data_IF_831363777196
#
_entry.id   IF_831363777196
#
_cell.length_a   1.000
_cell.length_b   1.000
_cell.length_c   1.000
_cell.angle_alpha   90.00
_cell.angle_beta   90.00
_cell.angle_gamma   90.00
#
_symmetry.space_group_name_H-M   'P 1'
#
loop_
_entity.id
_entity.type
_entity.pdbx_description
1 polymer ?
#
# COMPACT_ATOMS: atom_id res chain seq x y z
N UNK A 1 1.26 -9.54 -19.64
CA UNK A 1 0.17 -8.74 -19.01
C UNK A 1 0.62 -7.79 -18.47
N UNK A 2 0.24 -6.67 -18.74
CA UNK A 2 0.77 -5.66 -18.49
C UNK A 2 0.00 -4.30 -17.12
N UNK A 3 1.02 -4.51 -16.14
CA UNK A 3 0.06 -3.86 -15.12
C UNK A 3 0.21 -2.43 -14.64
N UNK A 4 -0.56 -1.71 -14.22
CA UNK A 4 -0.35 0.20 -14.08
C UNK A 4 -0.98 -0.25 -12.67
N UNK A 5 -0.40 0.12 -11.50
CA UNK A 5 -0.53 0.30 -10.21
C UNK A 5 -0.53 1.94 -9.43
N UNK A 6 -1.27 1.96 -8.41
CA UNK A 6 -1.02 2.76 -7.48
C UNK A 6 -1.15 2.92 -6.25
N UNK A 7 -0.20 3.58 -5.25
CA UNK A 7 -0.64 3.44 -4.18
C UNK A 7 -0.44 5.11 -3.26
N UNK A 8 -1.63 5.75 -2.90
CA UNK A 8 -1.50 7.07 -2.44
C UNK A 8 -2.06 6.70 -1.09
N UNK A 9 -1.15 5.65 -0.05
CA UNK A 9 -2.26 5.77 0.79
C UNK A 9 -0.46 6.04 1.83
N UNK A 10 0.40 6.35 1.08
CA UNK A 10 1.13 6.82 1.86
C UNK A 10 1.64 8.36 1.75
N UNK A 11 2.30 8.89 2.56
CA UNK A 11 3.23 10.02 2.38
C UNK A 11 3.92 10.69 1.30
N UNK A 12 4.45 9.77 0.38
CA UNK A 12 4.40 9.52 -0.67
C UNK A 12 3.64 8.54 -1.80
N UNK A 13 3.30 8.93 -3.15
CA UNK A 13 2.59 8.50 -3.49
C UNK A 13 3.56 7.34 -4.88
N UNK A 14 3.23 6.16 -4.70
CA UNK A 14 3.73 5.30 -5.19
C UNK A 14 2.79 4.69 -6.88
N UNK A 15 4.30 5.28 -7.79
CA UNK A 15 3.11 4.50 -9.19
C UNK A 15 3.76 3.33 -9.88
N UNK A 16 3.56 2.42 -10.17
CA UNK A 16 4.46 1.33 -10.81
C UNK A 16 3.86 0.75 -11.97
N UNK A 17 4.46 0.35 -12.61
CA UNK A 17 4.30 -0.64 -14.05
C UNK A 17 4.93 -1.75 -14.33
N UNK A 18 4.55 -3.04 -14.64
CA UNK A 18 5.50 -3.97 -14.94
C UNK A 18 4.74 -5.12 -15.95
N UNK A 19 5.34 -5.43 -16.67
CA UNK A 19 4.68 -6.45 -17.72
C UNK A 19 5.00 -7.49 -16.85
N UNK A 20 4.17 -8.59 -17.19
CA UNK A 20 4.36 -9.76 -16.04
C UNK A 20 5.12 -11.04 -16.81
N UNK A 21 5.35 -10.84 -18.14
CA UNK A 21 6.45 -11.60 -18.73
C UNK A 21 8.00 -10.98 -18.31
N UNK A 22 8.43 -9.97 -17.99
CA UNK A 22 9.34 -9.34 -17.05
C UNK A 22 9.84 -8.79 -15.62
N UNK A 23 9.47 -9.97 -14.83
CA UNK A 23 9.10 -9.59 -13.57
C UNK A 23 10.07 -8.65 -12.94
N UNK A 24 11.56 -8.54 -13.63
CA UNK A 24 12.52 -7.76 -13.21
C UNK A 24 12.82 -6.18 -13.78
N UNK A 25 11.95 -6.46 -14.59
CA UNK A 25 11.51 -4.80 -14.80
C UNK A 25 10.81 -4.08 -14.72
N UNK A 26 10.65 -4.01 -12.96
CA UNK A 26 9.48 -3.20 -12.71
C UNK A 26 10.09 -2.24 -12.62
N UNK A 27 8.91 -0.44 -13.27
CA UNK A 27 9.21 0.72 -13.50
C UNK A 27 8.52 1.22 -12.06
N UNK A 28 9.04 1.70 -10.93
CA UNK A 28 8.14 2.03 -9.65
C UNK A 28 8.93 3.82 -9.77
N UNK A 29 7.87 4.80 -9.65
CA UNK A 29 8.37 6.17 -9.68
C UNK A 29 7.27 6.69 -8.23
N UNK A 30 8.19 7.71 -7.37
CA UNK A 30 7.58 8.20 -6.24
C UNK A 30 7.37 9.37 -6.64
N UNK A 31 6.15 9.98 -5.76
CA UNK A 31 5.81 11.07 -6.17
C UNK A 31 6.59 12.13 -4.92
N UNK A 32 7.19 13.07 -5.41
CA UNK A 32 7.76 14.01 -3.98
C UNK A 32 6.58 14.29 -3.10
N UNK A 33 6.93 14.45 -1.79
CA UNK A 33 6.52 15.06 -0.46
C UNK A 33 5.12 16.08 -0.63
N UNK A 34 5.81 17.12 -1.60
CA UNK A 34 5.62 18.95 -1.67
C UNK A 34 4.78 18.35 -2.86
N UNK A 35 4.03 17.69 -3.58
CA UNK A 35 3.20 17.83 -4.48
C UNK A 35 2.22 17.08 -4.04
N UNK A 36 0.87 17.56 -3.90
CA UNK A 36 -0.66 17.15 -3.08
C UNK A 36 -0.62 15.67 -4.29
N UNK A 37 -1.59 14.79 -3.72
CA UNK A 37 -1.72 13.20 -4.81
C UNK A 37 -2.87 13.77 -5.86
N UNK A 38 -3.92 14.46 -5.04
CA UNK A 38 -4.96 15.00 -5.85
C UNK A 38 -4.05 16.13 -7.21
N UNK A 39 -3.10 16.66 -7.16
CA UNK A 39 -2.62 17.41 -7.57
C UNK A 39 -1.86 16.99 -9.08
N UNK A 40 -0.78 16.05 -8.56
CA UNK A 40 0.64 15.60 -9.29
C UNK A 40 0.12 14.28 -10.22
N UNK A 41 -1.11 13.45 -9.45
CA UNK A 41 -0.82 11.82 -9.73
C UNK A 41 -1.19 11.65 -11.05
N UNK A 42 -2.10 12.81 -11.68
CA UNK A 42 -2.46 12.35 -13.38
C UNK A 42 -1.16 12.74 -13.81
N UNK A 43 -0.42 13.49 -13.86
CA UNK A 43 1.01 14.00 -14.56
C UNK A 43 1.97 12.91 -13.98
N UNK A 44 2.60 12.37 -12.85
CA UNK A 44 2.88 11.01 -13.05
C UNK A 44 2.65 9.55 -13.36
N UNK A 45 1.07 9.44 -13.42
CA UNK A 45 1.24 8.59 -13.96
C UNK A 45 1.10 8.64 -15.77
N UNK A 46 0.79 9.94 -16.50
CA UNK A 46 1.65 9.58 -17.45
C UNK A 46 3.00 9.61 -17.98
N UNK A 47 3.59 9.96 -16.98
CA UNK A 47 5.12 9.95 -16.85
C UNK A 47 5.16 8.26 -17.33
N UNK A 48 4.75 7.79 -16.20
CA UNK A 48 4.77 6.29 -15.88
C UNK A 48 4.68 5.44 -17.22
N UNK A 49 3.81 5.42 -17.83
CA UNK A 49 3.17 5.11 -18.97
C UNK A 49 4.33 5.59 -20.22
N UNK A 50 4.74 6.74 -20.60
CA UNK A 50 5.07 7.11 -21.43
C UNK A 50 6.44 6.47 -21.61
N UNK A 51 7.03 6.64 -20.28
CA UNK A 51 8.53 5.90 -19.80
C UNK A 51 8.67 4.49 -20.13
N UNK A 52 7.78 3.78 -19.68
CA UNK A 52 7.80 2.88 -19.78
C UNK A 52 7.01 1.99 -21.72
N UNK A 53 7.38 3.25 -22.46
CA UNK A 53 6.82 3.34 -24.35
C UNK A 53 5.38 1.99 -23.97
N UNK A 54 4.60 2.40 -23.33
CA UNK A 54 3.17 1.91 -23.21
C UNK A 54 2.14 3.42 -23.62
N UNK A 55 1.16 2.77 -24.33
CA UNK A 55 -1.04 3.68 -24.16
C UNK A 55 -1.16 3.06 -23.15
N UNK A 56 -2.36 4.01 -22.36
CA UNK A 56 -2.95 3.39 -21.38
C UNK A 56 -3.73 2.16 -22.01
N UNK A 57 -4.22 2.27 -22.94
CA UNK A 57 -5.13 1.65 -23.73
C UNK A 57 -4.50 -0.13 -23.71
N UNK A 58 -2.97 -0.15 -23.77
CA UNK A 58 -1.79 -1.55 -23.23
C UNK A 58 -2.16 -2.18 -22.28
N UNK A 59 -2.88 -1.53 -20.82
CA UNK A 59 -3.08 -2.15 -19.65
C UNK A 59 -3.78 -2.73 -19.38
N UNK A 60 -3.35 -4.26 -19.09
CA UNK A 60 -4.55 -5.06 -18.89
C UNK A 60 -5.11 -5.18 -17.65
N UNK A 61 -4.57 -4.87 -16.10
CA UNK A 61 -4.39 -5.00 -14.80
C UNK A 61 -4.50 -3.39 -14.78
N UNK A 62 -5.46 -2.72 -13.49
CA UNK A 62 -5.43 -1.74 -12.54
C UNK A 62 -4.98 -1.97 -11.22
N UNK A 63 -4.15 -2.24 -10.71
CA UNK A 63 -3.84 -2.00 -8.90
C UNK A 63 -3.97 -1.07 -8.38
N UNK A 64 -5.11 -0.53 -7.37
CA UNK A 64 -5.17 -0.14 -6.33
C UNK A 64 -4.41 -0.38 -4.64
N UNK A 65 -4.07 0.20 -4.19
CA UNK A 65 -3.44 0.38 -2.17
C UNK A 65 -5.01 0.51 -1.83
N UNK A 66 -5.67 0.09 -1.80
CA UNK A 66 -7.26 0.22 -0.76
C UNK A 66 -7.03 0.70 0.74
N UNK A 67 -5.75 0.25 1.35
CA UNK A 67 -5.05 0.73 2.35
C UNK A 67 -4.56 0.11 3.74
N UNK A 68 -4.10 -0.21 4.88
CA UNK A 68 -4.68 0.62 5.38
C UNK A 68 -3.33 1.89 5.21
N UNK A 69 -4.06 3.35 5.46
CA UNK A 69 -3.03 4.66 5.23
C UNK A 69 -4.19 5.86 5.29
N UNK A 70 -3.37 6.72 4.77
CA UNK A 70 -4.23 8.37 4.69
C UNK A 70 -5.44 7.59 4.02
N UNK A 71 -6.38 8.44 4.70
CA UNK A 71 -8.27 8.53 4.28
C UNK A 71 -8.47 9.24 3.19
N UNK A 72 -7.71 10.46 3.08
CA UNK A 72 -7.92 11.49 1.86
C UNK A 72 -7.24 10.41 0.81
N UNK A 73 -6.05 9.97 1.10
CA UNK A 73 -4.81 9.20 -0.67
C UNK A 73 -5.58 7.74 -0.57
N UNK A 74 -6.30 7.20 0.07
CA UNK A 74 -6.83 5.86 -0.43
C UNK A 74 -8.37 6.20 -1.23
N UNK A 75 -8.68 7.06 -0.71
CA UNK A 75 -9.92 8.10 -1.81
C UNK A 75 -9.47 8.25 -3.31
N UNK A 76 -8.07 9.15 -2.92
CA UNK A 76 -7.97 9.67 -4.59
C UNK A 76 -7.08 8.59 -5.02
N UNK A 77 -6.63 7.67 -4.79
CA UNK A 77 -5.68 6.49 -5.50
C UNK A 77 -7.29 5.66 -6.25
N UNK A 78 -8.05 5.23 -5.57
CA UNK A 78 -9.39 4.65 -5.76
C UNK A 78 -10.10 5.38 -6.72
N UNK A 79 -10.42 6.48 -6.51
CA UNK A 79 -11.55 7.42 -7.24
C UNK A 79 -10.43 7.30 -8.81
N UNK A 80 -9.24 7.51 -8.96
CA UNK A 80 -8.37 7.81 -10.18
C UNK A 80 -8.36 6.66 -10.94
N UNK A 81 -8.26 5.34 -10.10
CA UNK A 81 -8.08 4.14 -10.97
C UNK A 81 -9.76 4.05 -11.46
N UNK A 82 -11.08 3.82 -10.21
CA UNK A 82 -11.98 4.19 -11.34
C UNK A 82 -12.67 4.46 -12.17
N UNK A 83 -12.24 6.22 -12.29
CA UNK A 83 -12.04 7.22 -13.49
C UNK A 83 -11.81 6.58 -14.53
N UNK A 84 -10.24 6.03 -14.66
CA UNK A 84 -9.80 5.45 -15.67
C UNK A 84 -10.57 4.16 -15.94
N UNK A 85 -10.87 3.81 -15.07
CA UNK A 85 -11.66 1.85 -15.26
C UNK A 85 -12.89 2.04 -16.09
N UNK A 86 -14.16 2.96 -15.58
CA UNK A 86 -15.23 3.72 -16.36
C UNK A 86 -14.81 3.92 -17.65
N UNK A 87 -13.93 4.21 -18.47
CA UNK A 87 -13.35 4.08 -20.00
C UNK A 87 -12.74 2.87 -20.56
N UNK A 88 -12.17 2.26 -20.04
CA UNK A 88 -11.08 1.02 -20.49
C UNK A 88 -11.57 0.27 -19.91
N UNK A 89 -12.29 0.00 -19.18
CA UNK A 89 -13.24 -1.67 -19.24
C UNK A 89 -12.14 -2.52 -18.40
N UNK A 90 -11.00 -2.36 -17.73
CA UNK A 90 -10.17 -3.66 -17.34
C UNK A 90 -10.39 -4.19 -15.94
N UNK A 91 -9.83 -5.00 -15.73
CA UNK A 91 -9.71 -5.61 -14.19
C UNK A 91 -8.95 -5.09 -13.32
N UNK A 92 -9.98 -4.46 -12.33
CA UNK A 92 -9.08 -4.12 -10.85
C UNK A 92 -8.72 -4.84 -10.06
N UNK A 93 -7.52 -5.03 -9.73
CA UNK A 93 -6.83 -5.53 -8.81
C UNK A 93 -6.80 -5.13 -7.30
N UNK A 94 -7.87 -4.99 -6.17
CA UNK A 94 -7.94 -4.42 -4.88
C UNK A 94 -6.39 -4.77 -4.02
N UNK A 95 -5.61 -4.39 -3.46
CA UNK A 95 -4.80 -4.61 -2.07
C UNK A 95 -4.66 -4.42 -1.08
N UNK A 96 -4.58 -4.55 0.03
CA UNK A 96 -4.10 -4.14 0.89
C UNK A 96 -2.64 -3.87 1.35
N UNK A 97 -2.23 -3.24 2.23
CA UNK A 97 -0.54 -3.04 2.34
C UNK A 97 0.06 -4.03 2.97
N UNK A 98 -0.93 -4.78 4.29
CA UNK A 98 -0.08 -5.97 4.78
C UNK A 98 -0.45 -6.81 4.18
N UNK A 99 -1.12 -7.39 3.35
CA UNK A 99 -0.77 -8.41 2.27
C UNK A 99 0.29 -8.23 1.67
N UNK A 100 0.65 -7.05 0.94
CA UNK A 100 1.99 -7.08 0.17
C UNK A 100 3.28 -7.24 0.96
N UNK A 101 3.28 -7.26 2.62
CA UNK A 101 4.04 -6.96 3.05
C UNK A 101 4.25 -8.74 3.82
N UNK A 102 2.95 -9.69 3.83
CA UNK A 102 3.12 -10.52 4.33
C UNK A 102 3.98 -11.70 4.32
N UNK A 103 4.33 -11.89 2.95
CA UNK A 103 5.18 -13.26 2.51
C UNK A 103 6.50 -12.41 2.69
N UNK A 104 6.93 -11.25 3.93
CA UNK A 104 8.08 -11.02 4.58
C UNK A 104 8.96 -11.12 6.25
N UNK A 105 6.99 -11.95 6.45
CA UNK A 105 7.08 -12.07 7.95
C UNK A 105 6.38 -13.54 7.95
N UNK A 106 6.72 -14.43 8.98
CA UNK A 106 6.15 -16.06 9.13
C UNK A 106 5.48 -15.47 10.68
N UNK A 107 6.12 -14.66 11.68
CA UNK A 107 5.61 -14.61 13.12
C UNK A 107 5.83 -13.32 13.57
N UNK A 108 4.77 -12.31 13.72
CA UNK A 108 5.80 -10.88 14.45
C UNK A 108 4.33 -10.05 14.28
N UNK A 109 4.58 -8.72 13.74
CA UNK A 109 3.90 -7.94 13.22
C UNK A 109 4.17 -6.75 12.74
N UNK A 110 3.01 -6.50 11.43
CA UNK A 110 3.71 -5.60 10.63
C UNK A 110 3.19 -4.23 11.51
N UNK A 111 4.07 -3.37 10.97
CA UNK A 111 3.38 -1.59 11.03
C UNK A 111 3.60 -0.73 10.73
N UNK A 112 3.14 -0.05 10.60
CA UNK A 112 2.56 0.75 9.12
C UNK A 112 2.36 2.01 10.02
N UNK A 113 3.11 3.42 9.84
CA UNK A 113 2.85 4.67 10.22
C UNK A 113 1.19 5.16 10.04
N UNK A 114 0.44 5.53 11.05
CA UNK A 114 -0.60 6.37 11.26
C UNK A 114 -0.71 7.64 11.12
N UNK A 115 -0.34 7.78 12.28
CA UNK A 115 -0.10 9.51 12.83
C UNK A 115 1.03 9.64 13.83
N UNK A 116 0.97 11.09 14.32
CA UNK A 116 2.73 11.19 14.92
C UNK A 116 2.72 10.32 16.19
N UNK A 117 1.25 9.44 16.89
CA UNK A 117 1.56 9.25 17.90
C UNK A 117 0.95 7.44 17.74
N UNK A 118 0.68 6.73 16.67
CA UNK A 118 -0.03 5.88 16.54
C UNK A 118 0.29 4.92 14.95
N UNK A 119 0.37 3.91 15.49
CA UNK A 119 0.64 2.93 13.70
C UNK A 119 -0.49 1.59 13.67
N UNK A 120 -0.90 1.55 12.50
CA UNK A 120 -1.59 0.15 11.98
C UNK A 120 -0.96 -0.79 12.30
N UNK A 121 -1.61 -1.93 12.53
CA UNK A 121 -0.80 -2.51 13.05
C UNK A 121 -1.23 -4.32 12.48
N UNK A 122 -0.99 -5.27 11.86
CA UNK A 122 -1.19 -6.68 11.87
C UNK A 122 -0.42 -7.72 12.10
N UNK A 123 -1.13 -8.14 12.98
CA UNK A 123 -0.26 -9.72 13.90
C UNK A 123 0.04 -10.69 12.87
N UNK A 124 0.97 -11.41 13.06
CA UNK A 124 1.04 -12.21 12.00
C UNK A 124 1.60 -13.75 12.51
N UNK A 125 0.82 -14.58 12.45
CA UNK A 125 1.15 -16.15 12.69
C UNK A 125 1.22 -16.91 11.79
N UNK A 126 2.38 -17.62 11.32
CA UNK A 126 2.32 -18.64 10.76
C UNK A 126 2.10 -18.10 8.73
N UNK A 127 2.30 -17.37 8.66
CA UNK A 127 2.04 -16.38 7.62
C UNK A 127 0.73 -16.16 7.18
N UNK A 128 -0.28 -16.15 8.46
CA UNK A 128 -1.17 -15.67 8.59
C UNK A 128 -1.74 -14.30 9.48
N UNK A 129 -2.49 -13.28 8.50
CA UNK A 129 -2.80 -12.19 9.37
C UNK A 129 -4.43 -12.79 10.48
N UNK A 130 -3.66 -12.93 11.47
CA UNK A 130 -4.64 -13.31 12.76
C UNK A 130 -5.51 -11.41 13.37
N UNK A 131 -5.04 -10.83 13.49
CA UNK A 131 -5.32 -9.83 14.26
C UNK A 131 -5.14 -8.23 13.37
N UNK A 132 -5.72 -7.30 13.13
CA UNK A 132 -5.49 -5.84 12.77
C UNK A 132 -6.20 -4.75 13.12
N UNK A 133 -5.48 -3.44 13.52
CA UNK A 133 -6.22 -2.52 14.22
C UNK A 133 -5.30 -1.57 14.48
N UNK A 134 -5.26 -0.55 15.28
CA UNK A 134 -4.56 0.70 15.41
C UNK A 134 -3.85 0.35 16.91
N UNK A 135 -3.12 1.27 16.86
CA UNK A 135 -1.97 1.03 18.30
C UNK A 135 -1.09 2.34 18.57
N UNK A 136 -1.29 2.31 19.86
CA UNK A 136 -0.14 3.95 20.37
C UNK A 136 1.27 3.67 20.31
N UNK A 137 2.15 3.98 19.30
CA UNK A 137 3.39 3.94 19.20
C UNK A 137 3.98 3.24 20.40
N UNK A 138 3.50 4.09 21.81
CA UNK A 138 4.45 3.70 22.99
C UNK A 138 4.01 2.14 23.31
N UNK A 139 2.97 1.82 22.63
CA UNK A 139 2.62 0.41 23.37
C UNK A 139 2.32 -0.63 22.64
N UNK A 140 3.58 -0.48 21.36
CA UNK A 140 3.93 -1.17 19.89
C UNK A 140 4.96 -2.16 20.50
N UNK A 141 6.16 -1.97 21.27
CA UNK A 141 6.93 -2.92 21.73
C UNK A 141 6.19 -4.01 22.95
N UNK A 142 5.35 -3.56 23.34
CA UNK A 142 4.34 -4.60 24.42
C UNK A 142 3.51 -5.49 23.75
N UNK A 143 3.56 -5.02 22.22
CA UNK A 143 2.77 -6.29 21.79
C UNK A 143 3.50 -7.14 21.13
N UNK A 144 4.36 -7.22 20.92
CA UNK A 144 5.61 -7.71 19.99
C UNK A 144 6.04 -9.16 20.76
N UNK A 145 5.72 -9.28 22.22
CA UNK A 145 5.83 -10.40 22.41
C UNK A 145 7.34 -11.27 22.14
N UNK A 146 8.43 -10.17 22.09
CA UNK A 146 9.61 -10.48 21.51
C UNK A 146 9.46 -11.40 20.17
N UNK A 147 8.59 -11.23 19.16
CA UNK A 147 8.61 -11.65 17.76
C UNK A 147 9.02 -10.49 17.24
N UNK A 148 9.36 -10.52 15.71
CA UNK A 148 9.62 -9.94 14.91
C UNK A 148 8.62 -8.65 14.41
N UNK A 149 9.54 -7.16 14.62
CA UNK A 149 8.46 -6.47 13.90
C UNK A 149 8.97 -5.91 12.62
N UNK A 150 8.09 -6.03 11.53
CA UNK A 150 8.29 -5.35 10.38
C UNK A 150 7.56 -4.04 9.75
N UNK A 151 8.72 -3.25 9.33
CA UNK A 151 8.71 -1.86 9.12
C UNK A 151 8.79 -1.25 7.88
N UNK A 152 8.62 -0.57 6.60
CA UNK A 152 9.34 -0.02 6.00
C UNK A 152 10.40 0.79 6.10
N UNK A 153 10.82 1.03 4.82
CA UNK A 153 12.11 2.08 5.04
C UNK A 153 12.10 3.27 5.15
N UNK A 154 10.86 3.99 4.34
CA UNK A 154 10.61 4.70 4.47
C UNK A 154 9.92 5.25 5.68
N UNK A 155 9.05 4.81 6.43
CA UNK A 155 8.56 4.94 7.54
C UNK A 155 9.49 4.30 8.87
N UNK A 156 10.45 4.13 9.19
CA UNK A 156 11.12 3.57 9.67
C UNK A 156 11.00 4.83 10.83
N UNK A 157 11.31 5.59 10.52
CA UNK A 157 12.09 7.57 11.58
C UNK A 157 10.38 7.55 12.42
N UNK A 158 9.71 7.35 10.85
CA UNK A 158 8.08 7.94 11.96
C UNK A 158 7.39 7.27 12.71
N UNK A 159 7.44 5.80 12.66
CA UNK A 159 7.73 4.95 13.57
C UNK A 159 7.81 5.32 14.76
N UNK A 160 9.89 5.52 14.65
CA UNK A 160 10.56 5.81 15.82
C UNK A 160 10.31 4.97 17.12
N UNK A 161 10.25 3.13 16.41
CA UNK A 161 10.65 2.70 18.23
C UNK A 161 11.77 1.68 17.36
N UNK A 162 12.61 2.07 18.25
CA UNK A 162 14.20 1.26 18.62
C UNK A 162 13.61 -0.40 18.99
N UNK A 163 13.82 -1.33 18.14
CA UNK A 163 13.86 -2.87 18.23
C UNK A 163 14.82 -3.29 17.79
N UNK A 164 15.37 -4.48 18.56
CA UNK A 164 16.22 -5.37 18.28
C UNK A 164 15.71 -6.12 16.79
N UNK A 165 14.87 -6.96 17.01
CA UNK A 165 14.26 -8.14 16.41
C UNK A 165 13.37 -7.13 15.31
N UNK A 166 14.14 -6.20 14.58
CA UNK A 166 12.83 -5.33 13.54
C UNK A 166 13.56 -5.99 12.37
N UNK A 167 12.81 -6.23 10.95
CA UNK A 167 12.95 -6.31 9.94
C UNK A 167 12.53 -4.99 8.88
N UNK A 168 13.30 -4.36 8.05
CA UNK A 168 13.33 -3.38 7.03
C UNK A 168 12.96 -3.77 5.98
N UNK A 169 11.84 -3.89 5.19
CA UNK A 169 11.23 -3.67 3.62
C UNK A 169 12.18 -2.49 2.98
N UNK A 170 12.73 -2.54 2.55
CA UNK A 170 13.82 -1.25 1.54
C UNK A 170 13.25 -1.52 -0.14
N UNK A 171 12.89 -2.74 -0.15
CA UNK A 171 12.09 -2.62 -1.65
C UNK A 171 10.98 -3.18 -1.80
N UNK A 172 10.21 -2.19 -1.89
CA UNK A 172 9.18 -2.17 -1.86
C UNK A 172 8.17 -2.39 -3.27
N UNK A 173 8.94 -1.52 -4.44
CA UNK A 173 8.72 -2.68 -5.83
C UNK A 173 8.78 -4.11 -5.66
N UNK A 174 9.45 -4.74 -5.82
CA UNK A 174 9.66 -6.15 -5.48
C UNK A 174 8.29 -6.65 -5.05
N UNK A 175 7.89 -6.60 -3.58
CA UNK A 175 6.77 -6.74 -2.60
C UNK A 175 5.71 -6.63 -3.88
N UNK A 176 5.06 -4.73 -4.31
CA UNK A 176 4.55 -5.16 -5.57
C UNK A 176 3.91 -5.96 -6.26
N UNK A 177 4.94 -6.41 -6.79
CA UNK A 177 5.40 -7.45 -8.20
C UNK A 177 4.78 -8.58 -7.73
N UNK A 178 5.50 -9.17 -6.80
CA UNK A 178 4.80 -10.83 -6.27
C UNK A 178 3.81 -10.38 -5.45
N UNK A 179 3.17 -9.48 -4.81
CA UNK A 179 1.87 -10.14 -4.40
C UNK A 179 0.69 -9.73 -5.71
N UNK A 180 1.15 -8.77 -6.83
CA UNK A 180 0.10 -8.65 -7.51
C UNK A 180 0.41 -10.19 -8.59
N UNK A 181 1.19 -10.02 -8.79
CA UNK A 181 1.40 -11.47 -9.75
C UNK A 181 0.70 -13.07 -9.12
N UNK A 182 1.13 -13.15 -7.88
CA UNK A 182 0.17 -13.79 -7.16
C UNK A 182 -1.30 -14.00 -7.12
N UNK A 183 -1.93 -12.22 -7.24
CA UNK A 183 -3.20 -12.50 -6.90
C UNK A 183 -4.30 -12.73 -8.19
N UNK A 184 -3.18 -12.27 -9.25
CA UNK A 184 -3.75 -12.84 -10.68
C UNK A 184 -3.57 -14.14 -11.13
N UNK A 185 -2.48 -14.92 -10.84
CA UNK A 185 -2.36 -16.39 -10.80
C UNK A 185 -3.70 -16.75 -10.43
N UNK A 186 -4.06 -16.62 -9.28
CA UNK A 186 -4.97 -17.41 -8.62
C UNK A 186 -6.44 -17.05 -8.47
N UNK A 187 -6.04 -15.88 -9.60
CA UNK A 187 -7.30 -15.25 -9.73
C UNK A 187 -8.66 -14.81 -8.22
N UNK A 188 -7.51 -14.19 -7.51
CA UNK A 188 -8.11 -13.74 -6.02
C UNK A 188 -8.50 -12.16 -6.09
N UNK A 189 -9.28 -11.54 -6.25
CA UNK A 189 -9.45 -10.09 -6.65
C UNK A 189 -10.59 -9.88 -5.46
N UNK A 190 -10.36 -9.45 -4.41
CA UNK A 190 -11.10 -9.06 -3.04
C UNK A 190 -12.06 -7.94 -3.63
N UNK A 191 -13.13 -7.19 -3.09
CA UNK A 191 -14.26 -6.79 -3.88
C UNK A 191 -13.23 -4.74 -3.46
N UNK A 192 -13.34 -3.69 -4.43
CA UNK A 192 -12.94 -2.52 -5.07
C UNK A 192 -13.53 -1.54 -3.54
N UNK A 193 -13.21 -1.97 -2.42
CA UNK A 193 -13.66 -1.24 -1.01
C UNK A 193 -12.64 -0.49 -0.38
N UNK A 194 -12.86 0.53 0.18
CA UNK A 194 -11.93 1.18 0.90
C UNK A 194 -11.45 0.62 2.34
N UNK A 195 -10.36 -0.50 2.59
CA UNK A 195 -9.36 -0.93 4.27
C UNK A 195 -9.46 0.49 5.20
N UNK A 196 -10.61 0.65 5.96
CA UNK A 196 -10.14 1.28 7.00
C UNK A 196 -10.29 1.36 8.10
N UNK A 197 -9.12 1.04 9.48
CA UNK A 197 -9.03 0.58 10.45
C UNK A 197 -9.32 1.41 11.43
N UNK A 198 -9.29 2.85 10.93
CA UNK A 198 -9.87 3.57 11.96
C UNK A 198 -11.07 4.81 10.96
N UNK A 199 -11.77 5.65 11.89
CA UNK A 199 -12.26 6.56 11.43
C UNK A 199 -12.11 7.93 11.44
N UNK A 200 -12.46 8.71 10.40
CA UNK A 200 -11.94 9.74 9.99
C UNK A 200 -11.94 10.60 10.64
N UNK A 201 -10.60 11.21 10.38
CA UNK A 201 -10.48 12.80 11.41
C UNK A 201 -11.78 13.35 11.61
N UNK A 202 -13.15 13.40 10.57
CA UNK A 202 -14.52 14.51 11.01
C UNK A 202 -15.29 13.41 12.21
N UNK A 203 -14.92 12.18 11.61
CA UNK A 203 -15.88 11.04 12.94
C UNK A 203 -15.46 11.29 14.17
N UNK A 204 -14.12 10.96 14.26
CA UNK A 204 -13.45 11.58 15.43
C UNK A 204 -14.05 12.09 16.02
N UNK A 205 -14.03 13.92 15.50
CA UNK A 205 -14.01 15.27 16.61
C UNK A 205 -15.50 15.00 16.10
N UNK A 206 -16.52 14.24 15.85
CA UNK A 206 -18.16 14.04 16.40
C UNK A 206 -18.31 13.18 17.30
N UNK A 207 -16.99 12.62 17.80
CA UNK A 207 -17.29 11.65 19.01
C UNK A 207 -16.77 11.81 20.33
N UNK A 208 -15.85 12.98 20.17
CA UNK A 208 -15.73 13.61 21.25
C UNK A 208 -16.17 14.84 21.95
N UNK A 209 -17.38 15.14 21.19
CA UNK A 209 -18.52 16.09 21.53
C UNK A 209 -19.42 15.30 22.11
#
# INVERSE_FOLDING_TARGET
MKVLGIDTTRKCANIFCFDTSRLDEVSLTVMPRDIKHSEGLFLYLEKVILNNGLNINDIDYFVSIVGPGSFTGIRVGMSTIKGLNKVLNKVIVPINMFEILLPEIKNGVIALNSTSTSVYYAKVNNKIIVDTGVVAKADLIEMLDNKTLLVLKEEQNDIGVEYNNCKVVEDLASQYVKCVVDKIDNNDFAEFVPYYLQLSQAERNLKDE
#
